data_IF_575489217198
#
_entry.id   IF_575489217198
#
_cell.length_a   1.000
_cell.length_b   1.000
_cell.length_c   1.000
_cell.angle_alpha   90.00
_cell.angle_beta   90.00
_cell.angle_gamma   90.00
#
_symmetry.space_group_name_H-M   'P 1'
#
loop_
_entity.id
_entity.type
_entity.pdbx_description
1 polymer ?
#
# COMPACT_ATOMS: atom_id res chain seq x y z
N UNK A 1 17.70 -19.23 -4.71
CA UNK A 1 16.95 -17.88 -4.16
C UNK A 1 15.77 -18.89 -3.38
N UNK A 2 15.77 -18.86 -1.94
CA UNK A 2 14.83 -19.61 -1.18
C UNK A 2 13.45 -18.91 -1.39
N UNK A 3 12.27 -19.74 -1.33
CA UNK A 3 10.33 -19.45 -1.80
C UNK A 3 10.85 -18.23 -0.49
N UNK A 4 10.29 -17.57 -0.87
CA UNK A 4 9.77 -16.49 0.49
C UNK A 4 8.41 -17.49 1.56
N UNK A 5 8.70 -17.82 2.64
CA UNK A 5 7.44 -18.19 3.70
C UNK A 5 5.92 -17.64 3.27
N UNK A 6 5.35 -17.85 2.65
CA UNK A 6 3.88 -17.25 1.79
C UNK A 6 3.05 -17.54 2.86
N UNK A 7 2.25 -17.04 3.29
CA UNK A 7 0.56 -17.27 3.94
C UNK A 7 -0.28 -17.26 2.94
N UNK A 8 -0.67 -18.50 2.66
CA UNK A 8 -1.59 -18.55 1.80
C UNK A 8 -2.94 -17.93 1.73
N UNK A 9 -3.01 -17.42 2.88
CA UNK A 9 -4.44 -16.49 3.51
C UNK A 9 -3.78 -14.87 2.99
N UNK A 10 -2.99 -13.86 2.55
CA UNK A 10 -3.17 -12.94 2.25
C UNK A 10 -2.62 -13.20 0.50
N UNK A 11 -3.13 -13.64 -0.15
CA UNK A 11 -3.57 -13.64 -1.67
C UNK A 11 -4.47 -12.48 -2.24
N UNK A 12 -3.94 -12.03 -3.57
CA UNK A 12 -4.77 -10.90 -4.36
C UNK A 12 -4.75 -11.14 -5.59
N UNK A 13 -5.24 -10.71 -6.72
CA UNK A 13 -5.37 -11.05 -7.96
C UNK A 13 -4.73 -9.48 -8.32
N UNK A 14 -3.84 -9.30 -9.65
CA UNK A 14 -3.33 -8.14 -9.60
C UNK A 14 -3.81 -8.00 -11.29
N UNK A 15 -4.05 -6.69 -11.80
CA UNK A 15 -4.57 -6.13 -13.29
C UNK A 15 -3.88 -6.90 -14.26
N UNK A 16 -2.34 -7.10 -13.98
CA UNK A 16 -1.42 -6.91 -15.55
C UNK A 16 -0.78 -8.59 -14.99
N UNK A 17 -1.31 -9.20 -14.27
CA UNK A 17 -0.54 -10.75 -14.23
C UNK A 17 -1.67 -11.60 -13.49
N UNK A 18 -1.43 -12.66 -14.33
CA UNK A 18 -2.84 -14.10 -13.87
C UNK A 18 -2.27 -15.18 -12.54
N UNK A 19 -3.75 -15.24 -11.87
CA UNK A 19 -3.30 -16.32 -10.48
C UNK A 19 -3.12 -15.01 -9.46
N UNK A 20 -3.36 -15.67 -8.52
CA UNK A 20 -3.00 -15.44 -7.03
C UNK A 20 -1.58 -15.23 -6.52
N UNK A 21 -1.40 -13.83 -6.29
CA UNK A 21 -0.23 -13.60 -5.58
C UNK A 21 -0.12 -13.45 -4.34
N UNK A 22 1.15 -13.04 -3.60
CA UNK A 22 0.68 -13.03 -2.03
C UNK A 22 1.34 -11.98 -1.53
N UNK A 23 0.89 -11.26 -0.45
CA UNK A 23 1.45 -9.77 0.28
C UNK A 23 2.60 -10.72 0.90
N UNK A 24 3.98 -9.69 0.89
CA UNK A 24 4.66 -10.68 2.03
C UNK A 24 6.01 -9.82 2.99
N UNK A 25 5.42 -8.34 2.53
CA UNK A 25 5.82 -7.25 3.47
C UNK A 25 5.85 -5.82 2.75
N UNK A 26 6.94 -5.35 3.93
CA UNK A 26 7.09 -4.27 3.19
C UNK A 26 7.99 -3.56 2.19
N UNK A 27 8.40 -3.22 1.75
CA UNK A 27 9.54 -2.77 0.17
C UNK A 27 10.86 -1.99 1.26
N UNK A 28 10.10 -0.76 1.95
CA UNK A 28 10.81 0.11 2.51
C UNK A 28 10.52 1.66 0.95
N UNK A 29 10.05 1.03 0.06
CA UNK A 29 9.92 2.42 -0.81
C UNK A 29 9.22 3.26 -0.36
N UNK A 30 8.75 3.87 -1.84
CA UNK A 30 7.65 5.10 -1.86
C UNK A 30 6.45 4.86 -1.44
N UNK A 31 5.46 5.33 -0.32
CA UNK A 31 4.26 5.23 0.58
C UNK A 31 3.77 4.36 -0.09
N UNK A 32 3.10 3.30 0.37
CA UNK A 32 1.39 2.64 -0.14
C UNK A 32 2.21 1.45 -0.91
N UNK A 33 3.89 1.30 -1.30
CA UNK A 33 4.16 0.35 -2.14
C UNK A 33 4.14 -0.71 -1.15
N UNK A 34 3.28 -2.10 -1.93
CA UNK A 34 3.74 -3.06 -0.44
C UNK A 34 4.83 -4.14 -1.39
N UNK A 35 5.38 -5.14 -0.85
CA UNK A 35 5.90 -5.91 -1.44
C UNK A 35 5.09 -7.37 -1.55
N UNK A 36 5.13 -8.37 -2.68
CA UNK A 36 4.04 -9.35 -3.14
C UNK A 36 5.59 -10.25 -3.53
N UNK A 37 4.53 -10.98 -4.01
CA UNK A 37 5.09 -12.57 -4.73
C UNK A 37 4.52 -13.24 -5.18
N UNK A 38 4.55 -13.33 -6.84
CA UNK A 38 4.19 -13.78 -7.80
C UNK A 38 5.09 -15.19 -8.03
N UNK A 39 3.45 -16.36 -7.60
CA UNK A 39 4.55 -17.67 -7.74
C UNK A 39 4.43 -18.23 -9.32
N UNK A 40 3.88 -17.66 -10.33
CA UNK A 40 4.17 -18.04 -11.57
C UNK A 40 5.49 -17.80 -12.05
N UNK A 41 5.73 -16.28 -12.06
CA UNK A 41 6.99 -16.26 -12.23
C UNK A 41 8.19 -16.09 -11.64
N UNK A 42 7.79 -16.63 -10.01
CA UNK A 42 8.69 -16.88 -9.09
C UNK A 42 9.93 -15.75 -8.64
N UNK A 43 9.20 -14.35 -8.71
CA UNK A 43 10.08 -12.98 -8.73
C UNK A 43 8.35 -12.85 -7.17
N UNK A 44 9.34 -11.61 -6.65
CA UNK A 44 9.21 -10.95 -5.66
C UNK A 44 8.73 -9.54 -6.57
N UNK A 45 7.76 -8.23 -6.11
CA UNK A 45 7.88 -7.31 -7.15
C UNK A 45 6.80 -6.18 -6.28
N UNK A 46 6.80 -4.73 -6.05
CA UNK A 46 6.47 -3.84 -5.67
C UNK A 46 5.17 -3.75 -6.46
N UNK A 47 3.81 -3.72 -5.35
CA UNK A 47 2.24 -3.45 -6.14
C UNK A 47 1.79 -2.72 -4.95
N UNK A 48 0.92 -1.57 -5.50
CA UNK A 48 -0.11 -0.28 -4.55
C UNK A 48 -1.33 -1.47 -4.82
N UNK A 49 -2.21 -0.74 -3.41
CA UNK A 49 -3.64 -1.44 -3.56
C UNK A 49 -3.96 -1.14 -4.97
N UNK A 50 -4.24 -0.05 -5.48
CA UNK A 50 -4.66 0.06 -6.68
C UNK A 50 -4.88 -0.43 -7.89
N UNK A 51 -3.69 -1.27 -7.82
CA UNK A 51 -2.76 -2.52 -8.69
C UNK A 51 -3.64 -3.90 -8.59
N UNK A 52 -4.44 -3.99 -7.27
CA UNK A 52 -5.29 -5.02 -7.10
C UNK A 52 -7.00 -5.14 -7.34
N UNK A 53 -7.23 -6.52 -7.80
CA UNK A 53 -8.30 -6.91 -8.23
C UNK A 53 -9.27 -7.10 -7.38
N UNK A 54 -9.31 -8.32 -6.60
CA UNK A 54 -9.70 -9.40 -6.20
C UNK A 54 -8.49 -9.52 -4.61
N UNK A 55 -9.40 -9.30 -3.24
CA UNK A 55 -8.21 -9.65 -2.14
C UNK A 55 -8.76 -10.29 -1.46
N UNK A 56 -8.16 -11.04 -0.43
CA UNK A 56 -9.15 -12.07 0.28
C UNK A 56 -8.80 -11.17 1.37
N UNK A 57 -9.78 -11.48 2.10
CA UNK A 57 -10.72 -10.81 3.80
C UNK A 57 -8.98 -10.62 5.05
N UNK A 58 -8.78 -11.73 4.74
CA UNK A 58 -6.95 -11.80 5.80
C UNK A 58 -6.44 -10.74 5.16
N UNK A 59 -6.15 -10.57 3.80
CA UNK A 59 -5.22 -9.61 3.51
C UNK A 59 -5.64 -8.06 2.97
N UNK A 60 -7.22 -7.54 2.68
CA UNK A 60 -7.78 -6.54 2.67
C UNK A 60 -7.48 -5.68 4.18
N UNK A 61 -7.77 -6.78 5.68
CA UNK A 61 -7.58 -6.39 6.91
C UNK A 61 -5.76 -5.96 7.35
N UNK A 62 -4.86 -6.50 6.65
CA UNK A 62 -3.35 -6.59 6.34
C UNK A 62 -3.48 -5.37 6.11
N UNK A 63 -3.54 -5.00 4.71
CA UNK A 63 -3.74 -3.65 4.20
C UNK A 63 -4.00 -2.30 4.03
N UNK A 64 -4.97 -2.42 5.12
CA UNK A 64 -5.67 -1.19 5.50
C UNK A 64 -4.53 -0.86 7.10
N UNK A 65 -4.45 -2.19 7.83
CA UNK A 65 -3.59 -1.23 8.80
C UNK A 65 -2.26 -0.99 8.25
N UNK A 66 -1.86 -1.57 7.06
CA UNK A 66 -0.22 -1.63 6.85
C UNK A 66 -0.18 -0.07 5.81
N UNK A 67 -1.39 0.59 5.37
CA UNK A 67 -1.64 1.61 4.79
C UNK A 67 -2.03 2.82 5.68
N UNK A 68 -2.72 2.38 6.87
CA UNK A 68 -2.68 3.70 7.87
C UNK A 68 -1.25 3.89 8.76
N UNK A 69 -0.98 3.03 8.76
CA UNK A 69 0.88 2.71 9.16
C UNK A 69 2.06 3.60 8.36
N UNK A 70 1.98 3.30 6.95
CA UNK A 70 2.56 3.97 6.02
C UNK A 70 1.84 5.43 5.28
N UNK A 71 1.58 6.70 5.94
CA UNK A 71 1.06 7.30 5.59
C UNK A 71 2.13 8.35 5.33
N UNK A 72 2.01 9.22 4.49
CA UNK A 72 2.63 9.96 4.12
C UNK A 72 2.90 11.27 5.37
N UNK A 73 3.52 11.86 5.81
CA UNK A 73 3.20 12.68 6.65
C UNK A 73 2.66 14.41 6.01
N UNK A 74 2.33 14.91 6.95
CA UNK A 74 1.73 16.11 7.03
C UNK A 74 2.34 16.95 6.46
N UNK A 75 2.21 17.71 5.34
CA UNK A 75 2.79 19.31 5.47
C UNK A 75 2.83 20.49 6.04
N UNK A 76 4.24 20.76 5.90
CA UNK A 76 5.07 21.12 6.89
C UNK A 76 5.20 23.11 6.06
N UNK A 77 4.93 23.67 7.06
CA UNK A 77 5.85 25.16 7.02
C UNK A 77 7.36 25.91 7.53
N UNK A 78 7.60 26.69 7.46
CA UNK A 78 8.50 27.25 7.85
C UNK A 78 8.46 27.40 9.77
N UNK A 79 7.27 27.23 10.05
CA UNK A 79 7.39 27.50 11.96
C UNK A 79 6.83 25.50 11.92
N UNK A 80 7.27 24.70 11.39
CA UNK A 80 6.64 23.59 11.51
C UNK A 80 5.06 23.12 10.53
N UNK A 81 4.08 22.71 11.90
CA UNK A 81 3.20 21.76 11.63
C UNK A 81 2.19 22.92 11.11
N UNK A 82 1.61 23.06 10.32
CA UNK A 82 0.76 23.74 9.61
C UNK A 82 -0.24 23.21 10.44
N UNK A 83 -1.30 25.06 11.01
CA UNK A 83 -2.53 24.99 11.70
C UNK A 83 -3.27 23.89 10.72
N UNK A 84 -4.31 23.30 11.71
CA UNK A 84 -5.43 21.91 11.10
C UNK A 84 -6.60 22.71 10.70
N UNK A 85 -6.58 23.73 10.49
CA UNK A 85 -7.63 25.32 9.62
C UNK A 85 -7.38 25.20 8.61
N UNK A 86 -5.64 25.20 8.18
CA UNK A 86 -5.36 25.73 6.89
C UNK A 86 -5.83 25.11 5.67
N UNK A 87 -6.35 25.68 4.53
CA UNK A 87 -6.25 24.77 3.17
C UNK A 87 -5.57 23.94 2.82
N UNK A 88 -4.13 24.10 2.94
CA UNK A 88 -2.98 22.88 2.66
C UNK A 88 -3.11 21.47 3.66
N UNK A 89 -3.27 21.64 5.22
CA UNK A 89 -3.55 20.80 5.57
C UNK A 89 -4.98 19.83 5.25
N UNK A 90 -6.44 21.10 5.01
CA UNK A 90 -7.52 20.28 4.69
C UNK A 90 -7.40 19.58 3.14
N UNK A 91 -6.53 19.95 2.22
CA UNK A 91 -6.11 19.51 0.93
C UNK A 91 -5.57 18.30 1.64
N UNK A 92 -4.48 17.96 2.39
CA UNK A 92 -3.78 17.07 2.54
C UNK A 92 -4.58 15.47 3.10
N UNK A 93 -5.40 15.97 3.98
CA UNK A 93 -6.63 15.07 4.83
C UNK A 93 -7.70 14.39 3.33
N UNK A 94 -7.40 15.11 2.04
CA UNK A 94 -8.36 14.81 1.35
C UNK A 94 -7.41 13.70 0.65
N UNK A 95 -5.79 13.58 0.12
CA UNK A 95 -5.03 13.22 -0.08
C UNK A 95 -4.82 12.13 0.18
N UNK A 96 -4.80 11.99 1.70
CA UNK A 96 -4.38 10.29 2.90
C UNK A 96 -5.60 9.80 2.74
N UNK A 97 -7.00 10.41 2.28
CA UNK A 97 -8.03 9.50 2.04
C UNK A 97 -8.24 8.91 0.48
N UNK A 98 -7.74 9.57 -0.10
CA UNK A 98 -7.60 8.49 -1.16
C UNK A 98 -6.66 7.87 -1.63
N UNK A 99 -5.44 8.18 -0.52
CA UNK A 99 -4.34 7.11 -0.57
C UNK A 99 -4.62 5.90 0.14
N UNK A 100 -5.34 6.37 1.40
CA UNK A 100 -6.07 4.65 1.96
C UNK A 100 -6.76 3.94 1.41
N UNK A 101 -7.27 4.07 0.02
CA UNK A 101 -8.40 3.85 -1.40
C UNK A 101 -7.18 2.98 -1.57
N UNK A 102 -6.21 3.64 -2.33
CA UNK A 102 -5.70 3.25 -3.44
C UNK A 102 -4.06 2.49 -3.35
N UNK A 103 -3.89 3.30 -2.49
CA UNK A 103 -2.25 3.13 -1.89
C UNK A 103 -1.15 3.67 -2.63
N UNK A 104 -1.41 4.65 -3.38
CA UNK A 104 -1.35 5.44 -4.35
C UNK A 104 -0.43 7.06 -3.47
N UNK A 105 0.78 7.95 -3.74
CA UNK A 105 0.76 9.01 -3.09
C UNK A 105 1.50 9.27 -4.62
N UNK A 106 0.87 10.42 -4.76
CA UNK A 106 1.66 11.22 -6.18
C UNK A 106 2.43 13.08 -5.74
#
# INVERSE_FOLDING_TARGET
MDTPKIDKRFWFKHKGCEGKHYLIGNPHTFPGRILAWCPIKKIDFCVSKAEMDEISESAQYWLEGFLAGNQPYPPLDDNGDLDFESPEYKNWLLEIKEFRKTGDWK
#
